data_IF_527976526669
#
_entry.id   IF_527976526669
#
_cell.length_a   1.000
_cell.length_b   1.000
_cell.length_c   1.000
_cell.angle_alpha   90.00
_cell.angle_beta   90.00
_cell.angle_gamma   90.00
#
_symmetry.space_group_name_H-M   'P 1'
#
loop_
_entity.id
_entity.type
_entity.pdbx_description
1 polymer ?
#
# COMPACT_ATOMS: atom_id res chain seq x y z
N UNK A 1 -15.11 -9.76 17.65
CA UNK A 1 -13.68 -10.63 17.48
C UNK A 1 -13.21 -10.03 16.15
N UNK A 2 -12.29 -8.83 16.17
CA UNK A 2 -11.35 -9.85 15.32
C UNK A 2 -10.52 -10.35 14.47
N UNK A 3 -10.41 -11.01 13.49
CA UNK A 3 -9.39 -12.37 13.16
C UNK A 3 -8.43 -12.21 13.21
N UNK A 4 -7.10 -12.67 13.71
CA UNK A 4 -6.08 -12.19 13.34
C UNK A 4 -5.13 -12.18 12.07
N UNK A 5 -5.53 -13.27 11.20
CA UNK A 5 -5.90 -13.56 9.69
C UNK A 5 -5.93 -12.05 8.68
N UNK A 6 -6.97 -10.94 9.35
CA UNK A 6 -7.59 -10.32 9.14
C UNK A 6 -6.37 -8.97 8.22
N UNK A 7 -5.39 -9.07 9.68
CA UNK A 7 -4.35 -7.86 9.48
C UNK A 7 -3.42 -8.32 8.38
N UNK A 8 -2.49 -9.74 7.86
CA UNK A 8 -1.89 -9.66 6.86
C UNK A 8 -2.55 -9.74 5.79
N UNK A 9 -3.70 -10.18 5.69
CA UNK A 9 -5.06 -10.01 4.25
C UNK A 9 -4.89 -8.54 3.70
N UNK A 10 -4.79 -7.14 4.88
CA UNK A 10 -4.63 -6.29 4.09
C UNK A 10 -3.73 -5.95 3.62
N UNK A 11 -2.66 -6.93 2.86
CA UNK A 11 -1.69 -6.58 2.19
C UNK A 11 -2.23 -7.21 0.58
N UNK A 12 -3.31 -7.87 0.90
CA UNK A 12 -3.87 -8.14 -0.28
C UNK A 12 -5.05 -7.52 -1.13
N UNK A 13 -6.11 -6.99 -0.02
CA UNK A 13 -7.62 -6.68 -0.19
C UNK A 13 -6.75 -4.84 -0.33
N UNK A 14 -6.19 -4.10 0.09
CA UNK A 14 -6.36 -2.79 0.14
C UNK A 14 -5.20 -2.19 -1.55
N UNK A 15 -3.92 -3.36 -1.43
CA UNK A 15 -3.57 -3.28 -3.01
C UNK A 15 -4.50 -3.02 -4.00
N UNK A 16 -5.50 -4.72 -4.19
CA UNK A 16 -6.41 -4.58 -5.05
C UNK A 16 -7.41 -3.49 -5.46
N UNK A 17 -7.90 -2.93 -4.41
CA UNK A 17 -8.56 -1.73 -4.36
C UNK A 17 -8.26 -0.38 -4.60
N UNK A 18 -7.04 -0.37 -3.98
CA UNK A 18 -6.62 0.56 -3.83
C UNK A 18 -5.29 1.57 -5.15
N UNK A 19 -5.75 0.14 -6.25
CA UNK A 19 -5.21 0.39 -7.69
C UNK A 19 -5.91 1.34 -8.49
N UNK A 20 -7.52 1.19 -7.82
CA UNK A 20 -8.31 1.94 -9.02
C UNK A 20 -8.19 3.18 -8.76
N UNK A 21 -8.25 3.89 -7.45
CA UNK A 21 -8.13 5.45 -7.38
C UNK A 21 -6.37 5.88 -7.36
N UNK A 22 -5.83 4.82 -7.57
CA UNK A 22 -4.23 5.10 -7.95
C UNK A 22 -4.15 5.34 -9.71
N UNK A 23 -4.98 4.69 -10.32
CA UNK A 23 -4.94 4.24 -11.44
C UNK A 23 -5.47 5.91 -12.25
N UNK A 24 -6.83 5.96 -11.44
CA UNK A 24 -7.81 7.47 -11.88
C UNK A 24 -6.54 8.52 -11.34
N UNK A 25 -6.03 8.66 -10.54
CA UNK A 25 -4.75 9.91 -9.84
C UNK A 25 -4.00 10.14 -11.27
N UNK A 26 -2.79 9.08 -11.53
CA UNK A 26 -1.78 8.99 -12.87
C UNK A 26 -2.18 9.34 -13.73
N UNK A 27 -3.64 9.15 -14.30
CA UNK A 27 -4.07 10.12 -15.57
C UNK A 27 -4.02 11.54 -15.61
N UNK A 28 -3.94 12.22 -14.23
CA UNK A 28 -3.49 13.55 -14.03
C UNK A 28 -1.95 14.03 -14.07
N UNK A 29 -1.23 12.98 -13.43
CA UNK A 29 -0.10 12.90 -13.40
C UNK A 29 0.48 13.42 -14.81
N UNK A 30 1.82 14.41 -14.60
CA UNK A 30 2.39 14.82 -15.99
C UNK A 30 3.32 15.64 -15.30
N UNK A 31 4.13 15.61 -14.19
CA UNK A 31 4.96 15.85 -13.39
C UNK A 31 5.99 15.05 -12.28
N UNK A 32 7.01 15.38 -12.36
CA UNK A 32 7.68 14.50 -11.20
C UNK A 32 7.49 15.15 -9.71
N UNK A 33 7.48 14.21 -8.94
CA UNK A 33 7.02 14.46 -8.00
C UNK A 33 5.50 14.80 -7.52
N UNK A 34 4.56 14.47 -7.94
CA UNK A 34 3.71 14.82 -7.89
C UNK A 34 3.04 13.18 -6.93
N UNK A 35 3.33 12.15 -7.36
CA UNK A 35 3.15 10.60 -7.24
C UNK A 35 3.86 10.65 -5.48
N UNK A 36 5.43 11.18 -5.36
CA UNK A 36 6.31 11.57 -4.00
C UNK A 36 5.41 12.11 -3.12
N UNK A 37 4.32 13.16 -3.75
CA UNK A 37 3.38 14.08 -2.63
C UNK A 37 2.20 13.67 -2.60
N UNK A 38 1.61 12.56 -3.63
CA UNK A 38 0.62 11.78 -2.85
C UNK A 38 0.23 10.56 -1.73
N UNK A 39 2.03 10.08 -2.18
CA UNK A 39 2.39 9.07 -1.05
C UNK A 39 2.46 9.82 -0.04
N UNK A 40 3.36 10.62 0.62
CA UNK A 40 3.40 11.07 1.73
C UNK A 40 2.22 11.87 2.26
N UNK A 41 0.98 12.11 1.48
CA UNK A 41 -0.11 12.65 1.88
C UNK A 41 -1.06 11.61 2.58
N UNK A 42 -0.71 10.09 1.82
CA UNK A 42 -1.63 8.54 2.24
C UNK A 42 -0.56 8.37 3.52
N UNK A 43 0.70 8.64 3.32
CA UNK A 43 1.44 8.24 4.76
C UNK A 43 0.77 8.78 5.85
N UNK A 44 1.31 10.32 5.90
CA UNK A 44 0.77 11.18 6.63
C UNK A 44 -0.69 10.63 7.19
N UNK A 45 -1.82 10.60 6.50
CA UNK A 45 -3.13 10.39 6.75
C UNK A 45 -2.76 8.62 7.86
N UNK A 46 -2.16 7.85 7.43
CA UNK A 46 -1.90 7.06 7.93
C UNK A 46 -1.18 7.06 9.41
N UNK A 47 -0.53 7.73 9.74
CA UNK A 47 -0.02 8.65 10.72
C UNK A 47 -0.54 8.77 11.69
N UNK A 48 -1.71 9.69 10.98
CA UNK A 48 -2.59 10.33 11.73
C UNK A 48 -3.64 9.50 12.32
N UNK A 49 -3.88 8.25 11.63
CA UNK A 49 -4.89 7.46 12.26
C UNK A 49 -4.56 6.60 13.22
N UNK A 50 -3.32 6.43 13.57
CA UNK A 50 -2.74 5.94 14.59
C UNK A 50 -1.88 4.42 14.15
N UNK A 51 -1.52 4.28 13.02
CA UNK A 51 -1.13 3.43 12.37
C UNK A 51 0.84 3.45 12.54
N UNK A 52 1.10 4.60 12.94
CA UNK A 52 2.83 5.05 13.03
C UNK A 52 2.92 5.66 12.24
N UNK A 53 4.66 6.18 12.16
CA UNK A 53 5.00 6.63 11.13
C UNK A 53 5.65 6.12 10.09
N UNK A 54 6.14 5.09 10.15
CA UNK A 54 6.68 3.65 9.38
C UNK A 54 5.73 4.18 7.81
N UNK A 55 4.51 3.74 7.41
CA UNK A 55 3.92 4.47 6.61
C UNK A 55 4.16 5.34 6.16
N UNK A 56 4.73 6.65 6.38
CA UNK A 56 5.20 8.30 6.14
C UNK A 56 6.38 8.02 5.52
N UNK A 57 7.31 7.16 6.13
CA UNK A 57 8.99 6.91 5.81
C UNK A 57 8.93 5.67 4.63
N UNK A 58 7.90 5.34 4.36
CA UNK A 58 8.07 3.85 2.87
C UNK A 58 7.03 4.21 1.96
N UNK A 59 6.21 6.11 2.55
CA UNK A 59 5.68 6.46 1.43
C UNK A 59 6.50 7.72 0.92
N UNK A 60 7.17 8.10 1.29
CA UNK A 60 8.52 8.56 0.93
C UNK A 60 9.36 8.11 -0.13
N UNK A 61 9.89 7.07 0.00
CA UNK A 61 10.72 5.79 -0.51
C UNK A 61 10.09 5.35 -1.45
N UNK A 62 9.22 4.98 -1.67
CA UNK A 62 8.31 4.01 -2.29
C UNK A 62 7.36 5.10 -3.61
N UNK A 63 7.30 6.39 -2.97
CA UNK A 63 6.71 7.98 -3.70
C UNK A 63 7.80 8.00 -4.77
N UNK A 64 9.13 8.23 -4.59
CA UNK A 64 10.25 8.63 -5.00
C UNK A 64 10.37 7.44 -6.45
N UNK A 65 10.89 6.20 -5.83
CA UNK A 65 10.73 5.06 -6.38
C UNK A 65 9.42 5.31 -7.58
N UNK A 66 8.52 5.03 -7.46
CA UNK A 66 7.08 5.10 -8.51
C UNK A 66 7.54 6.13 -9.27
N UNK A 67 7.89 7.15 -8.53
CA UNK A 67 7.77 8.79 -10.27
C UNK A 67 8.82 8.79 -10.71
N UNK A 68 9.99 7.69 -10.18
CA UNK A 68 10.90 7.62 -11.26
C UNK A 68 10.91 6.31 -12.40
N UNK A 69 9.43 5.27 -12.19
CA UNK A 69 9.22 4.74 -12.59
C UNK A 69 8.56 5.01 -13.65
N UNK A 70 7.44 5.82 -13.31
CA UNK A 70 6.39 6.55 -14.56
C UNK A 70 7.24 7.76 -15.05
N UNK A 71 7.75 8.26 -14.81
CA UNK A 71 8.66 9.07 -15.19
C UNK A 71 9.37 8.36 -16.67
N UNK A 72 10.12 7.59 -16.49
CA UNK A 72 11.05 6.13 -16.99
C UNK A 72 10.24 6.21 -18.21
N UNK A 73 8.31 5.95 -18.28
CA UNK A 73 7.62 6.08 -19.02
C UNK A 73 7.21 7.05 -19.51
N UNK A 74 7.61 8.52 -19.88
CA UNK A 74 6.91 9.56 -20.29
C UNK A 74 5.52 9.91 -19.89
N UNK A 75 5.05 9.24 -18.55
CA UNK A 75 3.91 9.17 -18.23
C UNK A 75 2.78 8.94 -18.83
N UNK A 76 3.16 7.85 -20.10
CA UNK A 76 1.87 7.66 -21.04
C UNK A 76 2.06 5.75 -20.63
N UNK A 77 3.07 5.19 -20.47
CA UNK A 77 3.48 4.01 -20.33
C UNK A 77 2.62 3.34 -19.80
N UNK A 78 1.19 2.39 -20.20
CA UNK A 78 0.39 1.90 -19.20
C UNK A 78 1.05 0.78 -17.96
N UNK A 79 1.92 -0.10 -19.08
CA UNK A 79 2.93 -0.94 -18.37
C UNK A 79 3.38 -0.46 -16.99
N UNK A 80 4.63 0.60 -17.09
CA UNK A 80 4.94 1.03 -15.97
C UNK A 80 3.94 1.55 -15.03
N UNK A 81 2.93 1.92 -15.44
CA UNK A 81 1.81 2.91 -14.53
C UNK A 81 1.39 1.46 -13.30
N UNK A 82 0.98 0.18 -14.31
CA UNK A 82 0.34 -0.63 -13.70
C UNK A 82 1.85 -1.55 -12.82
N UNK A 83 3.11 -1.36 -13.06
CA UNK A 83 4.56 -1.86 -12.59
C UNK A 83 4.39 -0.66 -11.32
N UNK A 84 4.22 0.58 -11.40
CA UNK A 84 4.41 1.66 -10.30
C UNK A 84 2.95 1.60 -8.98
N UNK A 85 1.93 0.91 -9.64
CA UNK A 85 1.20 0.77 -8.29
C UNK A 85 1.31 -0.38 -7.51
N UNK A 86 2.44 -1.55 -8.23
CA UNK A 86 2.90 -2.28 -7.56
C UNK A 86 3.81 -1.72 -6.05
N UNK A 87 4.35 -1.24 -6.97
CA UNK A 87 5.63 -0.65 -5.94
C UNK A 87 4.73 0.57 -4.68
N UNK A 88 4.19 1.41 -5.07
CA UNK A 88 3.59 2.15 -4.22
C UNK A 88 2.82 1.25 -3.14
N UNK A 89 1.91 0.11 -3.41
CA UNK A 89 1.57 -0.31 -2.46
C UNK A 89 2.71 -0.82 -1.56
N UNK A 90 3.37 -0.89 -1.37
CA UNK A 90 4.40 -1.36 -0.38
C UNK A 90 4.50 -0.38 0.79
N UNK A 91 3.94 0.53 0.74
CA UNK A 91 3.44 1.72 1.85
C UNK A 91 2.41 0.89 2.87
N UNK A 92 1.80 0.35 2.13
CA UNK A 92 0.88 -0.90 3.44
C UNK A 92 1.53 -1.81 4.41
N UNK A 93 2.70 -2.71 3.42
CA UNK A 93 3.98 -2.68 4.39
C UNK A 93 4.21 -2.01 5.29
N UNK A 94 4.44 -1.08 5.04
CA UNK A 94 5.13 -0.18 6.20
C UNK A 94 4.48 0.23 7.84
N UNK A 95 2.68 -0.32 7.34
CA UNK A 95 1.75 -0.79 8.53
C UNK A 95 2.55 -1.53 9.40
N UNK A 96 3.29 -2.19 9.19
CA UNK A 96 3.74 -3.79 9.77
C UNK A 96 5.03 -4.09 10.47
N UNK A 97 5.72 -3.13 9.65
CA UNK A 97 7.41 -2.54 10.27
C UNK A 97 7.24 -2.67 11.98
N UNK A 98 6.65 -2.23 12.76
CA UNK A 98 6.65 -2.06 13.88
C UNK A 98 5.94 -3.10 14.73
N UNK A 99 5.27 -3.80 14.18
CA UNK A 99 4.67 -5.73 14.55
C UNK A 99 6.22 -6.57 14.36
N UNK A 100 7.01 -6.44 13.44
CA UNK A 100 7.93 -7.00 13.39
C UNK A 100 9.79 -7.15 13.96
N UNK A 101 9.06 -5.28 14.83
CA UNK A 101 10.59 -4.69 15.80
C UNK A 101 10.16 -5.30 16.82
N UNK A 102 8.83 -4.52 17.35
CA UNK A 102 8.37 -4.99 18.89
C UNK A 102 6.67 -5.40 18.99
N UNK A 103 6.77 -6.69 18.64
CA UNK A 103 5.00 -6.69 18.39
C UNK A 103 4.16 -6.57 20.07
N UNK A 104 5.32 -6.35 21.06
CA UNK A 104 4.82 -6.47 22.51
C UNK A 104 4.16 -4.69 22.68
N UNK A 105 5.18 -4.22 22.04
CA UNK A 105 5.58 -2.69 22.48
C UNK A 105 4.24 -1.97 21.17
N UNK A 106 4.11 -2.18 19.79
CA UNK A 106 3.25 -2.49 19.03
C UNK A 106 1.67 -2.50 19.93
N UNK A 107 1.74 -3.89 20.32
CA UNK A 107 0.30 -3.76 21.07
C UNK A 107 0.20 -3.22 22.03
N UNK A 108 0.97 -2.67 23.08
CA UNK A 108 1.09 -2.05 24.65
C UNK A 108 0.06 -0.71 24.94
N UNK A 109 -0.03 -0.31 23.23
CA UNK A 109 -0.88 1.36 23.08
C UNK A 109 -1.78 0.75 22.75
N UNK A 110 -2.37 -0.72 22.38
CA UNK A 110 -3.45 -0.53 22.02
C UNK A 110 -4.23 -1.32 22.65
N UNK A 111 -4.74 -0.88 23.90
CA UNK A 111 -5.49 -2.16 24.60
C UNK A 111 -6.62 -2.98 24.62
N UNK A 112 -7.31 -2.42 23.13
CA UNK A 112 -8.68 -3.07 22.75
C UNK A 112 -8.28 -4.09 22.75
N UNK A 113 -7.31 -4.60 21.57
CA UNK A 113 -7.05 -5.84 21.20
C UNK A 113 -6.96 -6.78 22.65
N UNK A 114 -7.87 -7.71 22.80
CA UNK A 114 -7.53 -9.36 23.91
C UNK A 114 -6.89 -10.05 23.55
N UNK A 115 -6.08 -10.68 24.50
CA UNK A 115 -4.82 -11.09 25.04
C UNK A 115 -4.85 -12.70 24.11
N UNK A 116 -5.86 -13.40 23.69
CA UNK A 116 -5.91 -14.24 22.65
C UNK A 116 -5.71 -13.55 21.28
N UNK A 117 -5.99 -12.53 21.07
CA UNK A 117 -5.50 -11.68 19.38
C UNK A 117 -4.20 -11.84 19.54
N UNK A 118 -3.33 -11.19 20.62
CA UNK A 118 -2.21 -10.46 20.45
C UNK A 118 -1.17 -12.35 20.64
N UNK A 119 -1.58 -12.99 21.42
CA UNK A 119 -0.59 -14.34 20.93
C UNK A 119 -0.58 -14.80 19.95
N UNK A 120 -1.84 -15.02 19.32
CA UNK A 120 -1.83 -15.46 17.70
C UNK A 120 -1.56 -14.52 17.02
N UNK A 121 -1.23 -13.11 16.98
CA UNK A 121 -0.15 -12.15 15.90
C UNK A 121 1.11 -12.23 16.44
N UNK A 122 1.18 -12.73 17.76
CA UNK A 122 2.87 -12.79 17.87
C UNK A 122 3.60 -14.22 17.29
N UNK A 123 2.66 -14.98 17.42
CA UNK A 123 2.79 -16.46 16.90
C UNK A 123 2.66 -16.26 15.17
N UNK A 124 1.64 -15.50 14.65
CA UNK A 124 2.14 -15.13 13.15
C UNK A 124 3.66 -14.46 12.65
N UNK A 125 3.63 -13.23 13.74
CA UNK A 125 4.83 -12.17 12.99
C UNK A 125 5.76 -12.87 13.66
N UNK A 126 5.76 -14.47 14.41
CA UNK A 126 7.42 -14.62 14.83
C UNK A 126 8.44 -15.28 13.47
N UNK A 127 7.25 -15.65 12.62
CA UNK A 127 7.86 -16.54 11.08
C UNK A 127 8.87 -15.12 10.84
N UNK A 128 10.04 -15.33 10.17
CA UNK A 128 10.86 -14.30 9.83
C UNK A 128 10.09 -14.09 7.83
N UNK A 129 10.58 -15.61 7.35
CA UNK A 129 9.92 -15.54 5.72
C UNK A 129 8.64 -15.01 5.79
N UNK A 130 7.72 -14.43 7.38
CA UNK A 130 6.49 -13.57 6.39
C UNK A 130 6.51 -12.28 5.91
N UNK A 131 8.12 -11.85 6.12
CA UNK A 131 8.34 -10.61 5.68
C UNK A 131 8.06 -10.59 4.18
N UNK A 132 8.95 -11.36 3.16
CA UNK A 132 9.11 -11.11 2.23
C UNK A 132 7.68 -12.10 1.30
N UNK A 133 7.08 -12.85 2.07
CA UNK A 133 5.55 -12.99 1.64
C UNK A 133 4.85 -11.81 1.61
N UNK A 134 4.90 -10.76 2.72
CA UNK A 134 3.80 -9.98 2.84
C UNK A 134 4.50 -8.64 1.91
N UNK A 135 5.66 -8.43 1.60
CA UNK A 135 5.82 -7.36 0.30
C UNK A 135 5.61 -8.20 -0.95
N UNK A 136 5.66 -9.39 -1.27
CA UNK A 136 5.63 -9.69 -2.88
C UNK A 136 3.85 -10.11 -2.92
N UNK A 137 3.52 -10.16 -1.61
CA UNK A 137 1.71 -9.64 -1.70
C UNK A 137 1.79 -8.61 -2.34
N UNK A 138 1.92 -7.34 -1.22
CA UNK A 138 1.61 -6.34 -1.44
C UNK A 138 2.06 -5.39 -3.22
N UNK A 139 3.20 -6.13 -3.42
CA UNK A 139 3.72 -5.60 -5.22
C UNK A 139 2.88 -6.62 -6.57
N UNK A 140 2.44 -7.89 -5.87
CA UNK A 140 1.48 -8.92 -7.13
C UNK A 140 0.33 -8.11 -6.52
N UNK A 141 -0.33 -7.84 -5.87
CA UNK A 141 -2.13 -7.74 -5.36
C UNK A 141 -2.00 -6.30 -5.81
N UNK A 142 -1.02 -5.17 -5.75
CA UNK A 142 -0.33 -4.08 -6.19
C UNK A 142 -1.23 -4.05 -7.48
N UNK A 143 -0.10 -5.13 -7.99
CA UNK A 143 0.05 -4.77 -9.80
C UNK A 143 -1.15 -5.48 -10.25
N UNK A 144 -1.99 -6.77 -9.83
CA UNK A 144 -3.54 -6.88 -10.26
C UNK A 144 -4.44 -5.74 -10.07
N UNK A 145 -4.54 -4.71 -8.74
CA UNK A 145 -5.16 -3.46 -9.19
C UNK A 145 -4.98 -2.90 -9.31
N UNK A 146 -3.72 -2.62 -9.79
CA UNK A 146 -3.05 -1.34 -11.44
C UNK A 146 -3.90 -2.26 -12.39
N UNK A 147 -3.81 -3.32 -12.56
CA UNK A 147 -4.91 -3.85 -14.42
C UNK A 147 -5.95 -3.73 -13.79
N UNK A 148 -6.76 -4.08 -12.74
CA UNK A 148 -7.76 -3.68 -13.16
C UNK A 148 -8.51 -2.39 -12.53
N UNK A 149 -8.06 -1.75 -12.51
CA UNK A 149 -8.38 -0.06 -12.17
C UNK A 149 -7.87 0.52 -13.38
N UNK A 150 -6.70 -0.16 -14.23
CA UNK A 150 -6.93 0.59 -15.82
C UNK A 150 -8.09 0.05 -16.69
N UNK A 151 -8.52 -1.32 -16.30
CA UNK A 151 -9.81 -2.04 -16.93
C UNK A 151 -10.87 -0.74 -16.59
N UNK A 152 -11.15 -0.53 -15.42
CA UNK A 152 -12.49 0.22 -14.76
C UNK A 152 -12.30 1.91 -15.63
N UNK A 153 -11.07 2.18 -15.85
CA UNK A 153 -11.21 3.57 -16.08
C UNK A 153 -11.35 3.17 -17.49
N UNK A 154 -11.19 2.43 -18.35
CA UNK A 154 -11.35 2.81 -20.20
C UNK A 154 -13.30 2.05 -20.25
N UNK A 155 -13.31 0.88 -19.18
CA UNK A 155 -14.87 1.21 -19.39
C UNK A 155 -15.65 1.95 -19.10
N UNK A 156 -15.26 2.68 -17.67
CA UNK A 156 -16.46 3.84 -17.25
C UNK A 156 -15.82 5.35 -17.28
N UNK A 157 -14.64 5.27 -16.38
CA UNK A 157 -14.39 7.36 -16.80
C UNK A 157 -13.73 7.73 -18.09
N UNK A 158 -13.05 7.11 -19.37
CA UNK A 158 -12.99 7.61 -20.24
C UNK A 158 -14.58 7.46 -20.67
N UNK A 159 -15.50 7.11 -20.84
CA UNK A 159 -16.88 7.22 -20.95
C UNK A 159 -17.78 8.38 -20.47
N UNK A 160 -17.14 8.43 -19.25
CA UNK A 160 -17.59 9.84 -18.87
C UNK A 160 -16.79 11.22 -18.73
N UNK A 161 -15.73 11.21 -19.78
CA UNK A 161 -14.81 12.14 -19.83
C UNK A 161 -13.96 12.49 -18.14
N UNK A 162 -14.19 11.74 -17.61
CA UNK A 162 -13.29 12.18 -16.43
C UNK A 162 -12.11 11.69 -16.34
N UNK A 163 -11.11 10.77 -17.08
CA UNK A 163 -10.08 10.57 -17.23
C UNK A 163 -9.91 10.17 -18.78
#
# INVERSE_FOLDING_TARGET
GFIPIMMPLLCVIVPIFGGIPYMLFLTKVDKFGMITIYAMIVGLFLWITGMGYWPFIFGIICGVITDLIVKSGNYKSSKKNILSCGVFNLIIFGNFVPMFMNIEAYFSTRQSFGQEYITKMTDIFANSWLIPLLIAACVICGWIGGVFGKSLLKKHFEKAGIA
#
